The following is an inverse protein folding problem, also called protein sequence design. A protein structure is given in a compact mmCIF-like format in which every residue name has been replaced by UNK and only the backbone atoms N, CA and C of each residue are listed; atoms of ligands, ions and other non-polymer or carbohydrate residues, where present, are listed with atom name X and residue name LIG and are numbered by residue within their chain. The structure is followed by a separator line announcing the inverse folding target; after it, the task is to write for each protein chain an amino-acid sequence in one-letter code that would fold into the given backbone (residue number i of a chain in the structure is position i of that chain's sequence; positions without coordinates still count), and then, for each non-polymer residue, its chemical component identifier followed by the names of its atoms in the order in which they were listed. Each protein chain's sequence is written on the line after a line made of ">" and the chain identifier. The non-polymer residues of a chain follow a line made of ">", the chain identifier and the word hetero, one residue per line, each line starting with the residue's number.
data_IF_748598918093
#
_entry.id   IF_748598918093
#
_cell.length_a   1.000
_cell.length_b   1.000
_cell.length_c   1.000
_cell.angle_alpha   90.00
_cell.angle_beta   90.00
_cell.angle_gamma   90.00
#
_symmetry.space_group_name_H-M   'P 1'
#
loop_
_entity.id
_entity.type
_entity.pdbx_description
1 polymer ?
#
# COMPACT_ATOMS: atom_id res chain seq x y z
N UNK A 1 1.07 0.74 23.95
CA UNK A 1 2.41 -0.39 23.91
C UNK A 1 3.23 0.16 25.15
N UNK A 2 3.74 0.24 24.86
CA UNK A 2 5.68 1.60 25.24
C UNK A 2 4.97 2.16 26.43
N UNK A 3 4.15 3.05 26.32
CA UNK A 3 4.07 4.50 26.88
C UNK A 3 2.59 3.65 28.14
N UNK A 4 2.24 2.50 27.75
CA UNK A 4 1.46 2.01 28.66
C UNK A 4 2.14 1.06 29.50
N UNK A 5 3.57 0.51 29.23
CA UNK A 5 4.35 -0.69 29.67
C UNK A 5 3.99 -2.03 29.14
N UNK A 6 2.77 -2.20 28.73
CA UNK A 6 2.55 -3.59 27.36
C UNK A 6 2.65 -4.12 27.15
N UNK A 7 3.04 -5.60 27.63
CA UNK A 7 3.95 -6.28 26.64
C UNK A 7 2.90 -6.79 25.55
N UNK A 8 3.22 -7.39 24.21
CA UNK A 8 2.59 -7.77 22.90
C UNK A 8 1.89 -8.72 23.36
N UNK A 9 1.56 -9.75 24.46
CA UNK A 9 0.60 -10.72 24.58
C UNK A 9 -0.61 -10.11 25.06
N UNK A 10 -0.10 -9.03 26.23
CA UNK A 10 -1.43 -8.32 27.05
C UNK A 10 -1.82 -7.70 25.80
N UNK A 11 -1.16 -6.92 24.89
CA UNK A 11 -1.77 -6.47 23.80
C UNK A 11 -2.69 -7.21 22.80
N UNK A 12 -2.29 -8.63 22.32
CA UNK A 12 -3.13 -9.24 21.91
C UNK A 12 -4.38 -8.96 22.44
N UNK A 13 -4.15 -9.48 24.17
CA UNK A 13 -5.53 -10.09 24.75
C UNK A 13 -6.54 -9.12 24.80
N UNK A 14 -6.03 -7.86 24.94
CA UNK A 14 -6.40 -6.59 25.38
C UNK A 14 -7.60 -5.97 23.95
N UNK A 15 -6.56 -6.59 22.78
CA UNK A 15 -7.31 -5.96 21.68
C UNK A 15 -7.87 -6.91 20.69
N UNK A 16 -8.11 -8.06 21.44
CA UNK A 16 -8.22 -9.18 20.46
C UNK A 16 -7.55 -9.66 19.00
N UNK A 17 -6.35 -8.97 19.32
CA UNK A 17 -5.64 -9.87 18.07
C UNK A 17 -5.41 -11.08 17.69
N UNK A 18 -5.69 -11.66 16.78
CA UNK A 18 -5.44 -13.25 16.89
C UNK A 18 -3.88 -13.22 16.45
N UNK A 19 -2.87 -12.16 16.07
CA UNK A 19 -1.47 -12.40 15.31
C UNK A 19 -0.10 -11.32 16.13
N UNK A 20 0.26 -12.09 16.61
CA UNK A 20 1.09 -11.05 17.32
C UNK A 20 2.15 -10.25 15.99
N UNK A 21 2.22 -10.94 14.91
CA UNK A 21 3.10 -10.30 13.77
C UNK A 21 2.47 -9.52 13.63
N UNK A 22 1.58 -8.78 13.37
CA UNK A 22 0.59 -7.39 13.00
C UNK A 22 1.00 -6.47 13.94
N UNK A 23 0.71 -6.89 14.92
CA UNK A 23 1.19 -5.50 16.40
C UNK A 23 2.86 -5.47 15.85
N UNK A 24 3.71 -6.25 16.12
CA UNK A 24 4.88 -6.36 16.08
C UNK A 24 5.57 -4.93 14.57
N UNK A 25 4.81 -5.41 13.43
CA UNK A 25 4.61 -4.88 12.31
C UNK A 25 4.33 -3.62 12.62
N UNK A 26 2.84 -3.35 12.95
CA UNK A 26 2.56 -2.10 13.21
C UNK A 26 3.53 -1.33 14.89
N UNK A 27 4.48 -1.98 15.17
CA UNK A 27 4.74 -1.26 16.37
C UNK A 27 5.98 -0.76 15.85
N UNK A 28 6.61 -1.41 14.87
CA UNK A 28 7.63 -1.18 13.79
C UNK A 28 7.32 0.21 13.09
N UNK A 29 6.05 0.50 11.79
CA UNK A 29 5.90 1.05 11.43
C UNK A 29 5.56 2.62 12.49
N UNK A 30 5.19 2.49 13.48
CA UNK A 30 4.75 3.55 14.50
C UNK A 30 6.18 4.13 14.44
N UNK A 31 7.10 3.46 14.64
CA UNK A 31 8.63 4.06 15.37
C UNK A 31 9.37 4.15 14.06
N UNK A 32 9.13 3.88 12.98
CA UNK A 32 10.25 4.32 11.66
C UNK A 32 9.42 5.45 10.83
N UNK A 33 8.17 5.71 10.82
CA UNK A 33 7.37 6.53 9.82
C UNK A 33 5.92 7.19 10.57
N UNK A 34 5.98 6.99 12.41
CA UNK A 34 5.07 7.90 12.81
C UNK A 34 3.60 6.79 12.67
N UNK A 35 2.51 8.02 13.44
CA UNK A 35 1.13 7.38 13.06
C UNK A 35 0.67 7.19 11.55
N UNK A 36 1.20 8.50 11.25
CA UNK A 36 0.67 8.43 9.69
C UNK A 36 1.25 7.37 8.67
N UNK A 37 2.34 6.78 9.23
CA UNK A 37 2.88 5.71 8.73
C UNK A 37 1.79 4.28 8.34
N UNK A 38 0.95 4.35 9.58
CA UNK A 38 -0.27 2.93 9.90
C UNK A 38 -1.55 3.39 8.24
N UNK A 39 -1.82 4.59 8.32
CA UNK A 39 -2.80 4.82 7.38
C UNK A 39 -2.30 4.27 6.13
N UNK A 40 -1.07 4.25 6.03
CA UNK A 40 -0.76 4.35 4.12
C UNK A 40 -0.98 2.64 3.81
N UNK A 41 -1.56 2.61 2.97
CA UNK A 41 -1.85 1.64 2.29
C UNK A 41 -1.13 0.31 1.47
N UNK A 42 -0.34 -0.45 2.43
CA UNK A 42 0.66 -1.22 1.74
C UNK A 42 0.33 -2.76 0.93
N UNK A 43 -0.93 -2.76 1.48
CA UNK A 43 -1.33 -3.90 0.92
C UNK A 43 -2.17 -4.23 -0.71
N UNK A 44 -1.60 -5.27 -1.30
CA UNK A 44 -1.64 -5.38 -2.32
C UNK A 44 -0.41 -5.55 -3.41
N UNK A 45 -0.46 -6.19 -4.62
CA UNK A 45 0.36 -5.85 -5.78
C UNK A 45 0.35 -4.41 -6.19
N UNK A 46 0.92 -3.35 -6.13
CA UNK A 46 0.91 -2.34 -7.15
C UNK A 46 0.51 -2.81 -8.62
N UNK A 47 -0.63 -2.34 -9.18
CA UNK A 47 -0.90 -2.84 -10.33
C UNK A 47 0.19 -2.37 -11.62
N UNK A 48 1.65 -2.47 -11.20
CA UNK A 48 2.88 -2.12 -12.43
C UNK A 48 2.65 -3.32 -14.23
N UNK A 49 1.75 -4.13 -13.49
CA UNK A 49 1.86 -4.94 -15.08
C UNK A 49 1.00 -4.30 -16.39
N UNK A 50 0.04 -3.42 -16.10
CA UNK A 50 -0.91 -3.00 -16.58
C UNK A 50 -0.23 -1.11 -17.69
N UNK A 51 0.47 -1.41 -18.81
CA UNK A 51 0.37 -0.11 -19.16
C UNK A 51 -1.08 0.85 -19.00
N UNK A 52 -0.54 2.22 -18.67
CA UNK A 52 -1.67 3.20 -18.66
C UNK A 52 -2.46 3.07 -19.82
N UNK A 53 -3.47 2.87 -19.59
CA UNK A 53 -4.39 3.02 -20.94
C UNK A 53 -4.06 5.02 -21.64
N UNK A 54 -3.42 5.05 -22.90
CA UNK A 54 -3.24 6.42 -23.42
C UNK A 54 -5.00 6.54 -23.27
N UNK A 55 -4.69 8.21 -23.69
CA UNK A 55 -5.96 8.88 -24.30
C UNK A 55 -6.64 8.65 -25.17
N UNK A 56 -7.99 8.21 -25.40
CA UNK A 56 -8.26 7.83 -27.01
C UNK A 56 -7.88 9.08 -28.31
N UNK A 57 -8.04 10.10 -27.79
CA UNK A 57 -7.10 11.16 -29.05
C UNK A 57 -6.05 11.22 -29.51
N UNK A 58 -5.20 10.42 -28.35
CA UNK A 58 -3.64 10.23 -28.62
C UNK A 58 -3.63 8.85 -29.41
N UNK A 59 -4.22 8.09 -29.04
CA UNK A 59 -4.10 6.66 -29.80
C UNK A 59 -5.05 6.61 -30.96
N UNK A 60 -6.03 7.90 -31.89
CA UNK A 60 -6.91 8.26 -32.71
C UNK A 60 -5.55 8.67 -33.92
N UNK A 61 -5.05 9.30 -33.11
CA UNK A 61 -3.79 10.41 -33.87
C UNK A 61 -2.62 9.54 -34.05
N UNK A 62 -2.35 9.13 -33.14
CA UNK A 62 -0.83 7.87 -33.56
C UNK A 62 -1.42 6.20 -34.99
N UNK A 63 -2.87 6.06 -35.26
CA UNK A 63 -3.10 5.50 -35.46
C UNK A 63 -3.28 6.24 -37.14
N UNK A 64 -3.70 7.52 -37.34
CA UNK A 64 -3.98 7.48 -38.55
C UNK A 64 -2.83 8.11 -39.26
N UNK A 65 -1.05 8.76 -37.95
CA UNK A 65 -0.30 8.77 -38.73
C UNK A 65 1.02 7.37 -39.02
N UNK A 66 0.04 6.95 -38.35
CA UNK A 66 0.68 4.90 -38.84
C UNK A 66 -0.03 4.44 -40.17
N UNK A 67 -1.70 5.27 -40.50
CA UNK A 67 -1.58 4.75 -42.18
C UNK A 67 -1.39 6.05 -42.80
N UNK A 68 -0.79 7.07 -42.34
CA UNK A 68 0.32 8.00 -43.73
C UNK A 68 1.53 7.14 -43.67
N UNK A 69 1.92 6.87 -43.08
CA UNK A 69 3.05 6.26 -43.52
C UNK A 69 3.69 4.90 -44.23
N UNK A 70 2.64 4.35 -44.68
CA UNK A 70 2.42 3.18 -45.03
C UNK A 70 1.92 3.45 -46.84
#
# INVERSE_FOLDING_TARGET
>A
MREEGLSLSETMRRFNINCLGIIKRWERIYLEEGPEGLAVERRGRKNTGQPAKLPKEIEEDLIAENQRLR
#
